data_IF_939099886389
#
_entry.id   IF_939099886389
#
_cell.length_a   1.000
_cell.length_b   1.000
_cell.length_c   1.000
_cell.angle_alpha   90.00
_cell.angle_beta   90.00
_cell.angle_gamma   90.00
#
_symmetry.space_group_name_H-M   'P 1'
#
loop_
_entity.id
_entity.type
_entity.pdbx_description
1 polymer ?
#
# COMPACT_ATOMS: atom_id res chain seq x y z
N UNK A 1 30.67 -18.96 -9.28
CA UNK A 1 30.57 -18.29 -8.49
C UNK A 1 30.38 -18.33 -7.18
N UNK A 2 30.67 -18.69 -6.37
CA UNK A 2 30.22 -18.77 -4.74
C UNK A 2 29.60 -17.01 -4.35
N UNK A 3 27.88 -17.32 -4.38
CA UNK A 3 27.96 -15.66 -3.63
C UNK A 3 27.89 -15.95 -1.87
N UNK A 4 29.25 -14.65 -2.12
CA UNK A 4 29.58 -14.48 -0.65
C UNK A 4 28.06 -13.84 0.48
N UNK A 5 27.87 -14.82 1.22
CA UNK A 5 26.84 -14.82 1.79
C UNK A 5 27.15 -13.92 2.83
N UNK A 6 26.56 -12.63 2.48
CA UNK A 6 26.75 -11.40 3.02
C UNK A 6 26.23 -11.46 4.79
N UNK A 7 27.65 -11.42 5.39
CA UNK A 7 27.00 -11.83 6.89
C UNK A 7 25.55 -10.74 7.02
N UNK A 8 24.68 -11.19 7.82
CA UNK A 8 23.36 -10.69 8.89
C UNK A 8 23.84 -8.98 9.19
N UNK A 9 23.74 -7.90 8.42
CA UNK A 9 23.85 -6.43 8.94
C UNK A 9 22.68 -6.66 10.22
N UNK A 10 23.07 -6.52 11.62
CA UNK A 10 22.61 -6.22 12.62
C UNK A 10 22.82 -4.68 12.92
N UNK A 11 21.28 -3.90 12.79
CA UNK A 11 21.23 -2.90 13.18
C UNK A 11 20.79 -3.10 14.95
N UNK A 12 20.80 -1.90 15.71
CA UNK A 12 20.06 -2.04 16.72
C UNK A 12 18.80 -2.22 17.00
N UNK A 13 18.04 -1.52 15.87
CA UNK A 13 16.73 -1.47 16.14
C UNK A 13 15.89 -2.72 15.24
N UNK A 14 16.61 -3.57 14.01
CA UNK A 14 16.36 -4.38 13.04
C UNK A 14 17.44 -5.46 12.84
N UNK A 15 16.81 -6.81 12.41
CA UNK A 15 17.40 -7.75 12.25
C UNK A 15 17.34 -8.13 10.63
N UNK A 16 18.39 -8.25 9.86
CA UNK A 16 17.61 -8.56 7.77
C UNK A 16 18.88 -9.85 8.35
N UNK A 17 18.06 -11.30 7.50
CA UNK A 17 18.38 -12.41 7.13
C UNK A 17 17.78 -13.11 5.92
N UNK A 18 18.76 -13.64 5.01
CA UNK A 18 17.97 -13.89 3.61
C UNK A 18 17.06 -13.05 3.08
N UNK A 19 16.87 -11.71 3.43
CA UNK A 19 16.18 -10.74 2.69
C UNK A 19 14.57 -10.77 3.32
N UNK A 20 15.01 -11.21 4.36
CA UNK A 20 13.61 -11.74 5.73
C UNK A 20 13.91 -10.14 6.50
N UNK A 21 13.31 -9.23 6.69
CA UNK A 21 13.28 -8.28 7.82
C UNK A 21 12.61 -8.31 8.78
N UNK A 22 13.26 -8.00 10.24
CA UNK A 22 12.81 -8.13 11.45
C UNK A 22 12.94 -6.60 12.61
N UNK A 23 12.40 -6.16 12.83
CA UNK A 23 11.66 -4.98 13.51
C UNK A 23 11.55 -5.13 14.72
N UNK A 24 13.07 -4.76 15.66
CA UNK A 24 12.90 -5.05 17.07
C UNK A 24 12.04 -3.59 17.94
N UNK A 25 12.37 -2.67 17.20
CA UNK A 25 11.54 -1.67 18.15
C UNK A 25 10.34 -1.09 18.02
N UNK A 26 9.74 -1.09 18.78
CA UNK A 26 8.08 -0.79 18.46
C UNK A 26 7.68 0.28 19.59
N UNK A 27 6.59 1.04 19.05
CA UNK A 27 5.78 2.03 19.89
C UNK A 27 4.17 1.84 20.02
N UNK A 28 4.00 0.81 19.57
CA UNK A 28 2.50 0.20 19.82
C UNK A 28 2.40 -0.63 21.23
N UNK A 29 1.57 0.02 21.56
CA UNK A 29 0.36 -0.53 22.87
C UNK A 29 -0.94 -1.92 22.98
N UNK A 30 -0.53 -2.47 23.66
CA UNK A 30 -1.61 -3.49 23.53
C UNK A 30 -3.34 -3.15 23.88
N UNK A 31 -2.84 -2.41 24.60
CA UNK A 31 -4.60 -0.95 24.75
C UNK A 31 -5.04 -0.45 23.50
N UNK A 32 -4.20 -0.20 22.40
CA UNK A 32 -4.72 0.41 21.45
C UNK A 32 -4.95 -0.50 20.25
N UNK A 33 -5.74 -2.06 21.18
CA UNK A 33 -6.36 -2.93 19.56
C UNK A 33 -8.00 -3.32 20.11
N UNK A 34 -8.59 -3.81 19.38
CA UNK A 34 -10.16 -3.36 19.51
C UNK A 34 -9.97 -4.12 20.41
N UNK A 35 -11.38 -3.84 21.55
CA UNK A 35 -11.84 -4.23 22.80
C UNK A 35 -12.74 -5.67 22.59
N UNK A 36 -13.00 -6.39 23.45
CA UNK A 36 -13.54 -7.97 23.75
C UNK A 36 -14.77 -7.69 22.82
N UNK A 37 -15.52 -6.65 23.51
CA UNK A 37 -17.49 -6.40 22.21
C UNK A 37 -16.85 -6.33 20.94
N UNK A 38 -15.99 -5.31 20.72
CA UNK A 38 -15.44 -5.36 19.21
C UNK A 38 -15.26 -6.40 18.60
N UNK A 39 -14.66 -7.73 19.17
CA UNK A 39 -14.46 -9.16 18.73
C UNK A 39 -15.66 -9.65 18.59
N UNK A 40 -16.60 -9.26 18.76
CA UNK A 40 -17.90 -10.52 19.17
C UNK A 40 -18.37 -10.12 18.11
N UNK A 41 -19.06 -10.94 17.73
CA UNK A 41 -20.64 -10.24 16.28
C UNK A 41 -21.65 -9.88 17.57
N UNK A 42 -22.30 -8.45 17.09
CA UNK A 42 -23.02 -8.40 18.16
C UNK A 42 -23.87 -7.55 16.97
N UNK A 43 -25.25 -7.66 16.61
CA UNK A 43 -26.44 -7.14 16.16
C UNK A 43 -26.88 -5.68 16.95
N UNK A 44 -26.67 -4.70 16.30
CA UNK A 44 -27.52 -3.79 16.25
C UNK A 44 -29.13 -3.92 16.25
N UNK A 45 -29.97 -2.44 17.13
CA UNK A 45 -31.57 -2.71 16.93
C UNK A 45 -31.85 -2.63 15.22
N UNK A 46 -31.17 -2.39 14.56
CA UNK A 46 -30.93 -1.90 12.82
C UNK A 46 -30.62 -3.55 12.15
N UNK A 47 -30.47 -4.16 13.00
CA UNK A 47 -30.28 -5.54 12.66
C UNK A 47 -28.48 -5.24 11.97
N UNK A 48 -27.62 -4.61 11.95
CA UNK A 48 -26.48 -4.41 11.16
C UNK A 48 -25.23 -5.24 12.42
N UNK A 49 -24.08 -5.31 12.08
CA UNK A 49 -23.09 -5.85 12.92
C UNK A 49 -22.02 -5.07 12.38
N UNK A 50 -20.71 -5.13 13.63
CA UNK A 50 -19.44 -4.66 13.63
C UNK A 50 -18.47 -5.48 14.20
N UNK A 51 -18.06 -6.88 13.49
CA UNK A 51 -16.80 -7.08 14.03
C UNK A 51 -15.33 -7.31 13.84
N UNK A 52 -14.41 -7.46 14.78
CA UNK A 52 -13.53 -7.42 14.50
C UNK A 52 -12.71 -8.81 14.66
N UNK A 53 -11.88 -9.66 13.95
CA UNK A 53 -11.47 -10.80 13.52
C UNK A 53 -9.54 -10.95 13.50
N UNK A 54 -9.18 -11.26 14.48
CA UNK A 54 -7.58 -10.74 14.40
C UNK A 54 -7.43 -11.87 13.29
N UNK A 55 -6.34 -11.75 12.52
CA UNK A 55 -5.37 -12.07 11.64
C UNK A 55 -3.88 -12.48 12.03
N UNK A 56 -3.44 -13.74 11.59
CA UNK A 56 -2.16 -14.24 12.21
C UNK A 56 -1.48 -14.71 11.06
N UNK A 57 0.06 -15.27 11.28
CA UNK A 57 0.87 -15.37 10.49
C UNK A 57 0.92 -16.07 9.20
N UNK A 58 -0.32 -17.23 9.79
CA UNK A 58 -0.78 -18.06 8.56
C UNK A 58 -1.83 -17.55 7.71
N UNK A 59 -2.35 -16.79 7.89
CA UNK A 59 -3.06 -15.48 7.24
C UNK A 59 -3.16 -15.01 5.57
N UNK A 60 -3.54 -15.51 4.40
CA UNK A 60 -3.02 -15.03 3.15
C UNK A 60 -2.78 -13.33 3.40
N UNK A 61 -3.97 -12.46 3.88
CA UNK A 61 -3.61 -11.34 3.98
C UNK A 61 -2.48 -10.75 4.82
N UNK A 62 -2.26 -11.73 5.68
CA UNK A 62 -1.29 -10.97 6.79
C UNK A 62 0.18 -10.83 5.63
N UNK A 63 0.54 -12.35 5.08
CA UNK A 63 1.70 -12.38 4.47
C UNK A 63 1.58 -11.41 2.97
N UNK A 64 0.54 -11.26 2.43
CA UNK A 64 0.20 -9.87 1.25
C UNK A 64 1.23 -8.72 1.93
N UNK A 65 0.37 -8.36 3.46
CA UNK A 65 0.89 -6.79 3.87
C UNK A 65 2.25 -7.20 3.64
N UNK A 66 3.05 -8.35 4.48
CA UNK A 66 4.41 -8.52 4.67
C UNK A 66 5.64 -8.17 3.27
N UNK A 67 4.78 -8.42 2.56
CA UNK A 67 5.29 -9.01 0.93
C UNK A 67 4.91 -7.59 0.45
N UNK A 68 4.19 -6.58 0.56
CA UNK A 68 4.33 -5.44 0.05
C UNK A 68 5.03 -4.71 1.07
N UNK A 69 5.55 -4.67 2.68
CA UNK A 69 6.34 -3.73 3.37
C UNK A 69 7.54 -4.02 2.81
N UNK A 70 8.13 -5.25 2.90
CA UNK A 70 9.10 -5.60 2.45
C UNK A 70 10.34 -4.72 1.79
N UNK A 71 9.68 -4.72 0.50
CA UNK A 71 10.69 -3.73 -0.36
C UNK A 71 10.56 -2.46 -0.57
N UNK A 72 10.12 -2.16 0.37
CA UNK A 72 9.92 -0.34 0.47
C UNK A 72 11.76 -0.27 1.97
N UNK A 73 11.06 -1.13 2.46
CA UNK A 73 12.23 -1.34 4.11
C UNK A 73 13.48 -1.69 3.24
N UNK A 74 13.99 -2.89 2.70
CA UNK A 74 15.13 -3.22 1.63
C UNK A 74 15.45 -1.77 1.11
N UNK A 75 14.34 -0.96 0.34
CA UNK A 75 15.14 -0.29 -0.38
C UNK A 75 15.02 1.49 0.16
N UNK A 76 14.53 1.99 1.11
CA UNK A 76 14.67 3.02 1.73
C UNK A 76 15.62 2.95 3.03
N UNK A 77 15.77 1.79 3.94
CA UNK A 77 16.51 1.79 4.93
C UNK A 77 17.91 0.62 4.40
N UNK A 78 18.08 -0.48 3.84
CA UNK A 78 19.32 -1.17 3.41
C UNK A 78 19.73 -0.64 2.14
N UNK A 79 19.15 0.22 1.77
CA UNK A 79 19.81 0.55 0.12
C UNK A 79 19.75 -0.57 -0.79
N UNK A 80 18.69 -1.75 -0.74
CA UNK A 80 18.89 -3.04 -1.44
C UNK A 80 17.43 -2.26 -2.31
N UNK A 81 18.08 -2.38 -3.65
CA UNK A 81 16.69 -2.73 -4.45
C UNK A 81 16.17 -4.21 -5.07
N UNK A 82 15.11 -4.08 -5.19
CA UNK A 82 14.72 -5.63 -6.19
C UNK A 82 14.94 -6.01 -6.97
N UNK A 83 15.90 -7.21 -6.47
CA UNK A 83 16.72 -8.18 -7.32
C UNK A 83 16.14 -9.51 -7.95
N UNK A 84 15.19 -9.82 -9.33
CA UNK A 84 15.32 -10.50 -10.05
C UNK A 84 15.39 -11.91 -9.48
N UNK A 85 17.18 -12.06 -9.48
CA UNK A 85 17.63 -13.07 -9.16
C UNK A 85 17.66 -13.69 -7.73
N UNK A 86 17.24 -13.02 -6.85
CA UNK A 86 17.21 -12.73 -5.46
C UNK A 86 16.04 -13.41 -5.06
N UNK A 87 15.73 -14.15 -3.78
CA UNK A 87 13.89 -14.24 -3.03
C UNK A 87 13.57 -12.22 -2.55
N UNK A 88 12.05 -12.12 -2.87
CA UNK A 88 11.65 -10.96 -2.60
C UNK A 88 12.03 -10.81 -1.22
N UNK A 89 12.05 -9.08 -0.93
CA UNK A 89 12.03 -8.49 0.20
C UNK A 89 10.82 -9.32 1.27
N UNK A 90 10.95 -9.56 2.21
CA UNK A 90 9.59 -9.67 3.10
C UNK A 90 9.99 -8.97 4.49
N UNK A 91 8.47 -8.32 5.14
CA UNK A 91 8.82 -8.35 6.83
C UNK A 91 8.35 -9.94 7.61
N UNK A 92 9.07 -10.16 8.48
CA UNK A 92 8.77 -11.35 9.21
C UNK A 92 7.62 -11.73 9.67
N UNK A 93 7.21 -10.39 10.13
CA UNK A 93 5.86 -10.31 11.33
C UNK A 93 5.57 -8.60 11.46
N UNK A 94 4.78 -8.02 11.73
CA UNK A 94 4.63 -6.62 12.63
C UNK A 94 5.39 -6.55 13.71
N UNK A 95 5.64 -5.21 14.20
CA UNK A 95 6.90 -5.03 15.06
C UNK A 95 5.53 -5.28 16.52
N UNK A 96 6.06 -5.26 17.44
CA UNK A 96 5.53 -6.20 18.51
C UNK A 96 4.66 -5.24 19.17
N UNK A 97 3.17 -5.97 19.93
CA UNK A 97 2.30 -5.19 19.94
C UNK A 97 1.14 -4.61 18.73
N UNK A 98 1.88 -4.52 17.24
CA UNK A 98 0.93 -4.51 16.26
C UNK A 98 0.27 -6.02 16.04
N UNK A 99 -1.16 -5.42 15.70
CA UNK A 99 -2.00 -6.69 15.04
C UNK A 99 -3.24 -6.18 14.29
N UNK A 100 -2.72 -7.64 13.50
CA UNK A 100 -4.15 -7.17 11.87
C UNK A 100 -4.61 -7.69 12.28
N UNK A 101 -6.40 -6.98 12.11
CA UNK A 101 -7.57 -7.35 11.93
C UNK A 101 -8.27 -7.29 10.59
N UNK A 102 -9.19 -8.17 10.25
CA UNK A 102 -10.41 -7.72 9.66
C UNK A 102 -11.21 -7.35 10.33
N UNK A 103 -11.61 -6.23 10.09
CA UNK A 103 -13.46 -5.60 10.12
C UNK A 103 -14.25 -5.95 8.97
N UNK A 104 -15.63 -6.61 10.00
CA UNK A 104 -15.91 -7.42 9.09
C UNK A 104 -17.76 -6.29 9.24
N UNK A 105 -17.92 -5.85 8.20
CA UNK A 105 -19.53 -5.12 8.78
C UNK A 105 -20.35 -5.71 7.87
N UNK A 106 -21.48 -5.80 8.23
CA UNK A 106 -22.98 -6.66 7.52
C UNK A 106 -24.51 -6.26 8.60
N UNK A 107 -24.75 -6.67 7.35
CA UNK A 107 -26.70 -6.79 8.18
C UNK A 107 -27.29 -8.60 8.42
N UNK A 108 -28.47 -8.41 9.56
CA UNK A 108 -29.01 -9.71 9.35
C UNK A 108 -29.52 -10.15 8.42
N UNK A 109 -29.63 -9.38 7.17
CA UNK A 109 -30.71 -10.03 6.16
C UNK A 109 -29.42 -10.34 5.00
N UNK A 110 -28.23 -9.54 5.20
CA UNK A 110 -27.36 -10.65 4.43
C UNK A 110 -26.39 -10.56 5.29
N UNK A 111 -25.85 -12.20 6.09
CA UNK A 111 -25.16 -12.76 6.81
C UNK A 111 -23.64 -13.08 6.21
N UNK A 112 -23.80 -13.28 4.90
CA UNK A 112 -23.54 -14.33 4.06
C UNK A 112 -21.67 -13.38 3.40
N UNK A 113 -22.18 -12.45 2.98
CA UNK A 113 -21.69 -11.21 2.55
C UNK A 113 -21.61 -9.91 2.75
N UNK A 114 -20.50 -10.40 4.18
CA UNK A 114 -20.47 -8.91 5.30
C UNK A 114 -18.95 -7.96 4.02
N UNK A 115 -19.19 -7.11 4.17
CA UNK A 115 -17.97 -6.09 3.40
C UNK A 115 -16.93 -6.53 4.53
N UNK A 116 -15.32 -6.34 3.96
CA UNK A 116 -14.37 -6.54 4.88
C UNK A 116 -13.50 -5.47 4.53
N UNK A 117 -12.63 -5.16 5.37
CA UNK A 117 -11.57 -4.17 5.11
C UNK A 117 -10.56 -4.60 6.52
N UNK A 118 -9.20 -4.26 6.23
CA UNK A 118 -7.95 -5.00 6.59
C UNK A 118 -7.66 -3.88 7.55
N UNK A 119 -7.30 -3.71 8.61
CA UNK A 119 -6.82 -2.86 10.01
C UNK A 119 -5.47 -3.10 10.74
N UNK A 120 -4.62 -2.57 10.61
CA UNK A 120 -3.13 -2.70 11.75
C UNK A 120 -3.79 -1.86 12.95
N UNK A 121 -3.99 -2.28 14.25
CA UNK A 121 -3.73 -1.95 15.00
C UNK A 121 -2.48 -1.89 16.08
N UNK A 122 -2.74 -1.05 16.72
CA UNK A 122 -1.18 -1.20 18.12
C UNK A 122 -0.86 0.50 18.58
N UNK A 123 -0.86 1.11 17.42
CA UNK A 123 -0.22 2.86 17.11
C UNK A 123 -0.77 3.43 18.20
N UNK A 124 -0.15 4.00 19.17
CA UNK A 124 -0.80 5.38 20.07
C UNK A 124 -1.97 5.88 19.13
N UNK A 125 -2.31 7.31 19.89
CA UNK A 125 -2.72 8.55 18.96
C UNK A 125 -1.29 9.24 18.13
N UNK A 126 -1.14 9.73 17.17
CA UNK A 126 -0.21 9.86 16.35
C UNK A 126 -0.11 11.49 16.07
N UNK A 127 -1.51 11.82 16.07
CA UNK A 127 -2.16 13.09 15.94
C UNK A 127 -3.96 13.45 15.55
N UNK A 128 -3.88 14.47 14.87
CA UNK A 128 -5.47 14.96 14.77
C UNK A 128 -5.69 14.20 13.15
N UNK A 129 -6.46 12.86 13.29
CA UNK A 129 -7.24 12.69 12.19
C UNK A 129 -8.20 13.53 11.52
N UNK A 130 -8.16 14.01 10.77
CA UNK A 130 -8.86 15.51 10.42
C UNK A 130 -10.23 15.84 11.05
N UNK A 131 -11.16 14.66 11.58
CA UNK A 131 -12.50 14.77 12.49
C UNK A 131 -13.02 14.15 13.34
N UNK A 132 -11.71 13.63 14.28
CA UNK A 132 -12.35 12.85 15.05
C UNK A 132 -11.99 13.59 16.65
N UNK A 133 -12.49 13.03 17.54
CA UNK A 133 -12.28 14.27 19.03
C UNK A 133 -10.96 13.49 19.71
N UNK A 134 -9.78 14.21 20.03
CA UNK A 134 -8.75 13.72 20.30
C UNK A 134 -8.62 12.69 21.57
N UNK A 135 -9.78 12.87 22.43
CA UNK A 135 -9.70 11.96 23.82
C UNK A 135 -9.83 10.04 23.46
N UNK A 136 -9.87 10.06 22.18
CA UNK A 136 -10.30 8.17 22.01
C UNK A 136 -9.73 7.89 20.63
N UNK A 137 -9.55 8.20 19.87
CA UNK A 137 -9.04 7.25 18.67
C UNK A 137 -7.78 7.30 19.06
N UNK A 138 -7.40 5.78 18.46
CA UNK A 138 -6.68 5.08 18.16
C UNK A 138 -5.89 4.89 16.82
N UNK A 139 -4.81 5.10 16.29
CA UNK A 139 -4.14 5.10 15.13
C UNK A 139 -4.33 3.92 14.75
N UNK A 140 -5.28 3.67 13.45
CA UNK A 140 -5.42 2.28 12.55
C UNK A 140 -4.67 2.27 11.05
N UNK A 141 -4.13 1.83 10.79
CA UNK A 141 -3.62 1.73 9.51
C UNK A 141 -4.52 0.78 8.39
N UNK A 142 -4.92 1.10 7.37
CA UNK A 142 -6.26 1.09 6.46
C UNK A 142 -4.98 0.04 5.08
N UNK A 143 -3.92 0.40 4.98
CA UNK A 143 -3.14 -0.26 4.19
C UNK A 143 -1.98 -0.51 4.11
N UNK A 144 -1.25 -1.09 3.64
CA UNK A 144 0.43 -1.79 4.33
C UNK A 144 0.97 -0.19 3.62
N UNK A 145 0.66 0.74 2.81
CA UNK A 145 1.30 1.47 2.07
C UNK A 145 1.11 2.49 3.51
N UNK A 146 -0.12 2.87 4.18
CA UNK A 146 0.02 3.76 5.26
C UNK A 146 0.42 3.69 6.09
N UNK A 147 1.31 2.54 6.39
CA UNK A 147 2.31 1.96 7.33
C UNK A 147 3.41 2.14 7.14
N UNK A 148 4.36 2.09 5.85
CA UNK A 148 5.37 1.61 5.51
C UNK A 148 6.10 3.07 5.68
N UNK A 149 5.95 4.08 6.03
CA UNK A 149 6.98 5.15 6.61
C UNK A 149 6.94 5.39 7.87
N UNK A 150 5.96 4.72 8.66
CA UNK A 150 6.07 4.66 10.08
C UNK A 150 7.31 3.22 10.47
N UNK A 151 7.01 1.90 9.50
CA UNK A 151 7.89 1.33 10.04
C UNK A 151 9.20 1.60 9.32
N UNK A 152 9.56 2.62 8.70
CA UNK A 152 10.81 3.44 8.17
C UNK A 152 11.45 3.98 9.22
N UNK A 153 9.92 4.54 10.16
CA UNK A 153 10.66 5.54 11.49
C UNK A 153 11.00 4.40 12.71
N UNK A 154 10.59 3.31 12.68
CA UNK A 154 10.48 2.13 13.71
C UNK A 154 12.25 1.33 13.48
N UNK A 155 12.03 0.89 12.00
CA UNK A 155 13.38 1.08 11.85
C UNK A 155 14.46 1.63 12.42
N UNK A 156 14.69 3.07 12.22
CA UNK A 156 15.19 3.92 12.55
C UNK A 156 15.44 4.29 13.95
N UNK A 157 14.91 3.22 14.62
CA UNK A 157 14.99 3.26 16.37
C UNK A 157 13.51 4.44 16.82
N UNK A 158 12.19 4.96 15.99
CA UNK A 158 11.77 5.83 16.93
C UNK A 158 12.12 7.39 16.90
N UNK A 159 13.55 7.39 16.25
CA UNK A 159 14.43 8.40 16.38
C UNK A 159 14.48 9.54 14.84
N UNK A 160 13.93 11.16 15.09
CA UNK A 160 13.84 11.60 14.02
C UNK A 160 12.50 11.92 13.87
N UNK A 161 11.77 12.58 12.50
CA UNK A 161 10.56 13.10 12.38
C UNK A 161 10.17 12.15 11.16
N UNK A 162 8.46 11.18 11.94
CA UNK A 162 8.34 10.32 11.60
C UNK A 162 7.34 10.50 10.17
N UNK A 163 7.32 10.32 8.97
CA UNK A 163 6.70 11.15 7.81
C UNK A 163 5.53 9.87 7.24
N UNK A 164 4.90 9.60 8.40
CA UNK A 164 3.55 8.45 7.65
C UNK A 164 2.39 9.53 7.78
N UNK A 165 1.64 9.67 7.24
CA UNK A 165 -0.23 10.01 7.31
C UNK A 165 -0.51 10.40 8.34
N UNK A 166 -0.08 9.54 9.44
CA UNK A 166 -0.84 10.41 10.64
C UNK A 166 0.25 11.14 11.95
N UNK A 167 1.66 11.03 12.01
CA UNK A 167 2.22 11.84 12.36
C UNK A 167 2.23 12.85 12.13
N UNK A 168 2.20 12.97 10.43
CA UNK A 168 2.85 14.07 10.10
C UNK A 168 1.64 14.50 9.13
N UNK A 169 0.63 15.47 10.20
CA UNK A 169 -0.68 15.91 9.50
C UNK A 169 -0.50 16.88 8.12
N UNK A 170 -1.39 16.58 7.37
CA UNK A 170 -1.08 17.32 5.67
C UNK A 170 -0.56 16.25 4.52
N UNK A 171 -0.24 15.30 5.17
CA UNK A 171 0.78 14.19 4.03
C UNK A 171 -0.77 13.71 3.62
N UNK A 172 -1.14 13.90 2.32
CA UNK A 172 -2.00 13.06 1.51
C UNK A 172 -1.84 11.66 0.92
N UNK A 173 -2.51 10.79 0.60
CA UNK A 173 -1.53 9.25 0.29
C UNK A 173 -1.07 9.39 -1.00
N UNK A 174 -1.28 9.92 -2.07
CA UNK A 174 -1.40 10.34 -2.98
C UNK A 174 0.15 10.64 -3.01
N UNK A 175 0.52 11.81 -2.04
CA UNK A 175 1.98 12.24 -1.75
C UNK A 175 3.51 11.22 -1.42
N UNK A 176 2.36 10.22 -0.46
CA UNK A 176 2.84 8.98 -0.19
C UNK A 176 3.77 8.12 -0.99
N UNK A 177 2.78 7.39 -1.83
CA UNK A 177 2.62 7.13 -2.74
C UNK A 177 3.96 7.87 -3.49
N UNK A 178 3.20 8.97 -4.04
CA UNK A 178 4.64 9.21 -5.12
C UNK A 178 6.03 9.34 -4.03
N UNK A 179 6.11 9.70 -3.25
CA UNK A 179 7.49 9.57 -2.94
C UNK A 179 8.17 8.15 -2.61
N UNK A 180 7.41 7.37 -1.98
CA UNK A 180 7.50 5.94 -2.22
C UNK A 180 8.01 5.41 -3.25
N UNK A 181 7.46 5.63 -4.37
CA UNK A 181 7.57 5.24 -5.58
C UNK A 181 9.10 5.65 -6.41
N UNK A 182 9.21 7.17 -6.32
CA UNK A 182 10.40 7.19 -6.69
C UNK A 182 11.48 6.74 -6.31
N UNK A 183 11.43 6.18 -5.00
CA UNK A 183 12.49 5.68 -3.89
C UNK A 183 12.76 4.45 -5.14
N UNK A 184 12.15 3.66 -5.46
CA UNK A 184 11.79 1.77 -5.68
C UNK A 184 12.66 2.43 -7.68
N UNK A 185 12.59 3.76 -8.14
CA UNK A 185 12.20 3.93 -9.80
C UNK A 185 13.80 4.94 -9.97
N UNK A 186 14.67 4.40 -9.73
CA UNK A 186 15.64 4.91 -10.62
C UNK A 186 15.86 6.61 -11.25
N UNK A 187 16.36 7.41 -10.05
CA UNK A 187 17.16 8.25 -10.17
C UNK A 187 18.94 7.95 -11.12
N UNK A 188 18.61 7.50 -12.49
CA UNK A 188 19.69 7.88 -13.09
C UNK A 188 19.55 8.72 -14.27
N UNK A 189 18.74 9.57 -13.90
CA UNK A 189 18.42 10.99 -15.09
C UNK A 189 18.55 12.17 -14.30
N UNK A 190 19.65 12.44 -13.78
CA UNK A 190 20.48 13.48 -14.28
C UNK A 190 21.53 13.22 -15.33
N UNK A 191 20.91 13.25 -16.51
CA UNK A 191 21.18 13.85 -17.44
C UNK A 191 21.27 15.30 -17.80
N UNK A 192 21.84 16.37 -17.20
CA UNK A 192 21.25 17.52 -17.77
C UNK A 192 22.06 18.05 -19.20
N UNK A 193 21.69 17.18 -20.04
CA UNK A 193 21.58 17.13 -21.38
C UNK A 193 20.74 16.94 -22.19
N UNK A 194 19.62 17.60 -22.70
CA UNK A 194 20.41 18.84 -23.75
C UNK A 194 18.35 19.95 -24.22
N UNK A 195 18.76 20.53 -23.76
CA UNK A 195 18.19 22.32 -23.98
C UNK A 195 18.11 22.52 -25.45
N UNK A 196 17.51 21.36 -26.22
CA UNK A 196 17.45 21.68 -27.88
C UNK A 196 15.80 22.13 -28.30
N UNK A 197 15.65 23.28 -27.90
CA UNK A 197 13.85 23.13 -28.50
C UNK A 197 13.68 22.68 -29.94
N UNK A 198 12.50 21.80 -30.10
CA UNK A 198 12.13 22.32 -31.30
C UNK A 198 10.08 22.54 -31.48
N UNK A 199 10.21 23.20 -31.59
CA UNK A 199 9.09 24.13 -31.84
C UNK A 199 8.12 23.51 -33.03
N UNK A 200 6.99 22.84 -33.36
CA UNK A 200 5.93 22.58 -34.33
C UNK A 200 5.01 22.49 -33.74
N UNK A 201 3.55 22.42 -33.95
CA UNK A 201 3.28 23.43 -35.30
C UNK A 201 2.22 22.35 -36.21
N UNK A 202 1.11 22.78 -36.04
CA UNK A 202 0.03 22.62 -36.87
C UNK A 202 -0.43 20.95 -36.51
N UNK A 203 -2.02 21.22 -36.90
CA UNK A 203 -2.83 21.82 -37.47
C UNK A 203 -4.14 21.17 -37.95
N UNK A 204 -5.51 21.21 -37.23
CA UNK A 204 -6.08 20.83 -38.73
C UNK A 204 -7.27 19.72 -38.11
N UNK A 205 -8.63 19.99 -38.50
CA UNK A 205 -9.57 18.66 -38.40
C UNK A 205 -10.96 18.68 -36.94
N UNK A 206 -12.52 19.10 -37.33
CA UNK A 206 -13.28 19.48 -38.06
C UNK A 206 -14.27 18.98 -37.47
N UNK A 207 -15.56 19.42 -37.17
CA UNK A 207 -16.48 18.64 -37.42
C UNK A 207 -17.21 18.48 -36.00
N UNK A 208 -18.21 19.41 -35.60
CA UNK A 208 -19.76 19.55 -35.98
C UNK A 208 -19.96 18.50 -34.93
N UNK A 209 -21.25 19.23 -33.99
CA UNK A 209 -22.18 20.34 -33.74
C UNK A 209 -23.32 19.58 -33.18
N UNK A 210 -24.28 20.68 -32.40
CA UNK A 210 -25.22 20.01 -31.32
C UNK A 210 -25.41 20.54 -30.05
N UNK A 211 -26.28 21.75 -30.18
CA UNK A 211 -26.77 23.11 -29.55
C UNK A 211 -27.52 22.67 -28.19
N UNK A 212 -27.35 23.63 -27.52
CA UNK A 212 -28.59 23.46 -26.08
C UNK A 212 -28.29 24.37 -25.20
N UNK A 213 -29.25 25.18 -25.36
CA UNK A 213 -29.31 26.65 -24.29
C UNK A 213 -29.66 26.30 -22.79
N UNK A 214 -28.90 27.08 -22.45
CA UNK A 214 -28.65 27.83 -20.69
C UNK A 214 -28.42 29.26 -20.00
N UNK A 215 -29.02 29.82 -19.97
CA UNK A 215 -28.56 30.89 -19.23
C UNK A 215 -28.34 30.96 -17.71
N UNK A 216 -28.04 31.82 -17.10
CA UNK A 216 -27.64 32.88 -17.00
C UNK A 216 -26.86 33.41 -15.84
N UNK A 217 -25.73 34.48 -15.94
CA UNK A 217 -25.19 35.26 -14.71
C UNK A 217 -24.47 34.71 -13.45
N UNK A 218 -23.09 35.75 -13.11
CA UNK A 218 -22.99 36.63 -13.27
C UNK A 218 -21.56 37.30 -12.48
N UNK A 219 -20.85 37.66 -12.71
CA UNK A 219 -19.79 38.74 -12.63
C UNK A 219 -18.75 37.58 -11.82
N UNK A 220 -17.46 38.24 -11.53
CA UNK A 220 -17.03 39.51 -12.57
C UNK A 220 -15.30 39.46 -11.78
N UNK A 221 -14.23 39.95 -12.71
CA UNK A 221 -12.98 40.70 -12.85
C UNK A 221 -11.79 40.22 -11.75
N UNK A 222 -10.26 40.03 -12.12
CA UNK A 222 -9.51 40.37 -12.53
C UNK A 222 -8.05 39.58 -12.88
N UNK A 223 -7.68 39.89 -14.23
CA UNK A 223 -6.20 39.28 -13.95
C UNK A 223 -5.56 39.94 -15.44
N UNK A 224 -4.18 40.39 -14.68
CA UNK A 224 -3.23 41.55 -15.38
C UNK A 224 -3.12 40.49 -16.85
N UNK A 225 -2.63 41.33 -17.67
CA UNK A 225 -1.77 40.76 -19.02
C UNK A 225 -0.35 41.68 -18.51
N UNK A 226 0.58 40.49 -19.22
CA UNK A 226 1.76 40.87 -18.92
C UNK A 226 2.47 40.55 -21.20
N UNK A 227 3.21 41.42 -21.50
CA UNK A 227 3.55 40.56 -22.94
C UNK A 227 4.50 40.00 -23.18
N UNK A 228 4.74 39.14 -24.38
CA UNK A 228 5.24 38.23 -24.37
C UNK A 228 6.24 38.78 -25.71
N UNK A 229 7.46 39.04 -25.60
CA UNK A 229 8.38 39.04 -26.69
C UNK A 229 8.68 38.05 -27.89
N UNK A 230 8.30 38.41 -28.62
CA UNK A 230 8.56 37.13 -30.10
C UNK A 230 10.24 37.49 -30.80
N UNK A 231 10.92 36.78 -30.85
CA UNK A 231 12.14 35.96 -31.55
C UNK A 231 12.10 35.18 -32.95
N UNK A 232 12.02 35.68 -33.74
CA UNK A 232 13.27 35.15 -35.15
C UNK A 232 14.03 33.95 -35.20
N UNK A 233 14.38 33.09 -35.81
CA UNK A 233 15.80 32.55 -36.29
C UNK A 233 15.78 31.26 -36.78
N UNK A 234 15.89 30.90 -38.22
CA UNK A 234 16.98 30.00 -38.98
C UNK A 234 17.20 29.22 -38.68
N UNK A 235 16.86 28.24 -40.04
CA UNK A 235 17.00 27.13 -40.39
C UNK A 235 18.32 26.16 -40.38
N UNK A 236 18.68 25.15 -39.81
CA UNK A 236 19.72 23.84 -40.22
C UNK A 236 19.28 22.82 -40.41
N UNK A 237 19.96 22.35 -41.54
CA UNK A 237 19.69 21.01 -41.98
C UNK A 237 20.06 20.04 -40.72
N UNK A 238 19.30 18.39 -41.13
CA UNK A 238 19.48 17.60 -39.93
C UNK A 238 19.53 16.21 -41.33
N UNK A 239 20.78 15.94 -40.95
CA UNK A 239 21.22 14.57 -41.69
C UNK A 239 21.29 13.30 -40.73
N UNK A 240 20.61 11.96 -40.88
CA UNK A 240 19.80 11.67 -39.75
C UNK A 240 20.98 10.20 -39.03
N UNK A 241 20.47 9.87 -37.97
CA UNK A 241 21.05 8.68 -37.34
C UNK A 241 19.88 7.88 -36.59
N UNK A 242 19.60 6.31 -36.91
CA UNK A 242 18.70 5.33 -36.46
C UNK A 242 19.32 5.00 -35.18
N UNK A 243 18.34 5.60 -34.19
CA UNK A 243 18.73 5.16 -32.88
C UNK A 243 17.87 3.79 -32.22
N UNK A 244 18.64 2.50 -31.45
CA UNK A 244 18.50 1.50 -31.22
C UNK A 244 17.04 1.39 -30.02
N UNK A 245 15.79 1.35 -30.53
CA UNK A 245 14.53 1.23 -29.02
C UNK A 245 14.87 -0.17 -28.48
N UNK A 246 15.38 0.60 -27.16
CA UNK A 246 15.57 0.00 -25.60
C UNK A 246 14.23 -0.14 -25.58
N UNK A 247 13.61 -1.76 -25.24
CA UNK A 247 12.49 -1.91 -24.50
C UNK A 247 12.31 -1.59 -23.53
N UNK A 248 11.20 -0.45 -23.51
CA UNK A 248 10.32 -0.54 -22.08
C UNK A 248 9.95 -1.57 -21.17
N UNK A 249 10.65 -2.00 -20.02
CA UNK A 249 10.13 -2.79 -19.12
C UNK A 249 8.98 -2.61 -18.89
N UNK A 250 7.52 -3.60 -18.51
CA UNK A 250 6.44 -2.96 -18.49
C UNK A 250 7.02 -3.62 -16.84
N UNK A 251 7.07 -2.26 -15.83
CA UNK A 251 6.95 -2.60 -14.74
C UNK A 251 5.58 -2.97 -14.32
N UNK A 252 4.95 -4.15 -13.52
CA UNK A 252 3.91 -4.31 -12.56
C UNK A 252 3.43 -3.50 -12.15
N UNK A 253 2.40 -2.54 -12.45
CA UNK A 253 1.80 -1.04 -11.45
C UNK A 253 1.87 -1.58 -10.03
N UNK A 254 2.37 -0.71 -9.33
CA UNK A 254 1.78 -1.14 -7.62
C UNK A 254 0.29 -1.62 -7.79
N UNK A 255 -0.37 -2.25 -6.76
CA UNK A 255 -1.71 -3.31 -6.61
C UNK A 255 -1.95 -1.38 -5.50
N UNK A 256 -2.92 -1.07 -6.09
CA UNK A 256 -3.09 0.65 -5.35
C UNK A 256 -4.47 0.00 -4.57
N UNK A 257 -4.22 1.18 -2.96
CA UNK A 257 -5.02 0.91 -1.99
C UNK A 257 -6.72 0.38 -2.41
N UNK A 258 -7.21 0.63 -3.20
CA UNK A 258 -8.73 -0.22 -4.40
C UNK A 258 -8.56 -1.53 -4.39
N UNK A 259 -7.51 -1.81 -4.44
CA UNK A 259 -7.52 -3.88 -5.05
C UNK A 259 -7.63 -4.44 -3.80
N UNK A 260 -7.44 -4.01 -1.99
CA UNK A 260 -6.97 -4.63 -0.87
C UNK A 260 -9.04 -5.13 -0.69
N UNK A 261 -10.07 -4.27 -2.03
CA UNK A 261 -11.22 -4.95 -1.64
C UNK A 261 -11.17 -6.45 -2.05
N UNK A 262 -10.87 -7.43 -0.74
CA UNK A 262 -11.14 -8.75 -1.27
C UNK A 262 -12.37 -9.52 -1.31
N UNK A 263 -12.63 -9.21 -2.77
CA UNK A 263 -14.18 -10.21 -3.33
C UNK A 263 -13.92 -11.00 -2.65
N UNK A 264 -15.17 -11.45 -2.00
CA UNK A 264 -15.24 -12.98 -1.03
C UNK A 264 -15.57 -13.86 -2.52
N UNK A 265 -14.58 -14.59 -2.53
CA UNK A 265 -14.31 -15.36 -3.88
C UNK A 265 -14.79 -17.01 -2.31
N UNK A 266 -15.96 -16.84 -2.27
CA UNK A 266 -16.66 -18.28 -1.38
C UNK A 266 -17.11 -18.61 -2.56
N UNK A 267 -16.72 -19.09 -3.46
CA UNK A 267 -17.06 -20.14 -5.06
C UNK A 267 -16.73 -21.25 -4.30
N UNK A 268 -18.09 -22.32 -2.83
CA UNK A 268 -17.66 -23.92 -2.75
C UNK A 268 -17.39 -24.48 -3.67
N UNK A 269 -15.96 -24.86 -4.33
CA UNK A 269 -16.10 -26.81 -4.55
C UNK A 269 -15.93 -27.38 -3.83
N UNK A 270 -17.52 -27.53 -3.71
CA UNK A 270 -17.90 -28.92 -2.78
C UNK A 270 -17.75 -30.24 -3.40
N UNK A 271 -16.36 -30.95 -2.79
CA UNK A 271 -16.26 -32.17 -3.30
C UNK A 271 -16.23 -33.51 -2.50
N UNK A 272 -17.19 -33.61 -2.23
CA UNK A 272 -17.91 -34.88 -1.74
C UNK A 272 -17.05 -36.23 -1.76
N UNK A 273 -16.17 -36.42 -1.00
CA UNK A 273 -15.78 -37.28 -0.07
C UNK A 273 -16.30 -38.57 0.08
N UNK A 274 -17.06 -39.47 -0.16
CA UNK A 274 -17.77 -40.21 0.71
C UNK A 274 -17.41 -41.29 1.56
N UNK A 275 -16.26 -41.44 2.23
CA UNK A 275 -15.22 -42.16 3.27
C UNK A 275 -16.21 -42.83 3.65
N UNK A 276 -16.11 -44.53 3.14
CA UNK A 276 -17.09 -45.86 4.01
C UNK A 276 -16.41 -45.94 5.39
N UNK A 277 -16.73 -46.16 5.96
CA UNK A 277 -16.83 -46.67 7.67
C UNK A 277 -16.85 -48.01 7.42
N UNK A 278 -15.90 -48.68 7.24
CA UNK A 278 -15.46 -50.08 7.48
C UNK A 278 -15.36 -50.08 9.38
N UNK A 279 -16.59 -50.97 9.94
CA UNK A 279 -16.77 -51.97 10.72
C UNK A 279 -15.86 -53.07 10.88
N UNK A 280 -14.62 -52.87 11.88
CA UNK A 280 -14.24 -54.01 12.09
C UNK A 280 -14.50 -54.38 13.59
N UNK A 281 -14.97 -55.61 13.85
CA UNK A 281 -15.40 -56.17 15.36
C UNK A 281 -14.16 -56.79 15.67
N UNK A 282 -13.48 -57.25 17.24
CA UNK A 282 -12.29 -58.03 17.62
C UNK A 282 -12.56 -58.14 19.41
N UNK A 283 -13.42 -59.12 19.82
CA UNK A 283 -13.24 -59.65 20.42
C UNK A 283 -11.74 -59.68 21.98
N UNK A 284 -12.18 -59.28 23.20
CA UNK A 284 -12.23 -60.30 24.12
C UNK A 284 -10.51 -61.20 24.50
N UNK A 285 -10.05 -61.19 25.30
CA UNK A 285 -10.21 -61.13 26.94
C UNK A 285 -9.12 -61.18 27.80
N UNK A 286 -9.20 -61.19 29.01
CA UNK A 286 -8.17 -61.22 29.93
C UNK A 286 -7.94 -60.42 31.69
N UNK A 287 -9.31 -61.46 32.07
CA UNK A 287 -8.79 -61.30 33.78
C UNK A 287 -7.35 -62.62 34.24
#
# INVERSE_FOLDING_TARGET
>A
MEQSISSPRKGPHFRVSENVIKIKHTDASIHHVPTEEQRRKVYDDQGNFSQHVQLFSDDHLYQLWMDKIGPYLADWVLGKRADPALPPWKLIRFPDNYTLWLHKTGTVTDPANPRTDAYLHGAPYLGPTTNRSAASSTTIFRSPMEFVEHAIWLMRGGQGQCLCKYCTPYQSQRHINLRLDHGLGGGDSDDPESDDGAAGGGGGGGGGGGGGPSTGGGGGTRTTRHPFFRRRGTAASAQGLRGRRAARRVHDRPIMAKDYRIRNTNSGGGNGGSGSAGAGAGASTGS
#
